data_IF_043867999812
#
_entry.id   IF_043867999812
#
_cell.length_a   1.000
_cell.length_b   1.000
_cell.length_c   1.000
_cell.angle_alpha   90.00
_cell.angle_beta   90.00
_cell.angle_gamma   90.00
#
_symmetry.space_group_name_H-M   'P 1'
#
loop_
_entity.id
_entity.type
_entity.pdbx_description
1 polymer ?
#
# COMPACT_ATOMS: atom_id res chain seq x y z
N UNK A 1 -10.12 -2.42 13.25
CA UNK A 1 -10.55 -2.52 11.98
C UNK A 1 -9.18 -1.85 11.35
N UNK A 2 -9.43 -2.52 9.85
CA UNK A 2 -8.12 -2.22 8.97
C UNK A 2 -8.71 -1.23 7.88
N UNK A 3 -8.58 -0.15 7.77
CA UNK A 3 -8.89 1.27 6.31
C UNK A 3 -7.84 0.82 5.59
N UNK A 4 -8.53 0.35 4.69
CA UNK A 4 -7.34 -0.01 3.46
C UNK A 4 -7.58 1.55 2.56
N UNK A 5 -5.95 2.28 2.35
CA UNK A 5 -6.35 3.09 1.38
C UNK A 5 -5.31 3.33 0.28
N UNK A 6 -5.98 3.79 -0.86
CA UNK A 6 -4.99 3.47 -2.30
C UNK A 6 -4.90 5.04 -2.47
N UNK A 7 -3.38 5.62 -2.80
CA UNK A 7 -2.62 6.81 -2.74
C UNK A 7 -2.32 6.35 -4.29
N UNK A 8 -2.40 7.46 -5.49
CA UNK A 8 -1.66 7.29 -6.05
C UNK A 8 -0.07 7.77 -6.20
N UNK A 9 0.75 7.30 -6.71
CA UNK A 9 2.01 7.42 -6.35
C UNK A 9 2.55 8.88 -6.95
N UNK A 10 2.52 9.44 -7.97
CA UNK A 10 2.86 10.36 -8.47
C UNK A 10 2.08 12.06 -8.11
N UNK A 11 0.90 11.67 -7.69
CA UNK A 11 0.20 12.80 -7.84
C UNK A 11 -0.17 12.81 -5.96
N UNK A 12 -0.17 11.79 -5.38
CA UNK A 12 -0.27 11.68 -3.90
C UNK A 12 -2.00 11.89 -3.61
N UNK A 13 -2.42 12.14 -4.28
CA UNK A 13 -4.04 12.25 -4.33
C UNK A 13 -4.24 10.81 -3.70
N UNK A 14 -5.64 10.91 -2.51
CA UNK A 14 -5.81 9.27 -2.38
C UNK A 14 -7.08 9.47 -2.90
N UNK A 15 -7.48 8.34 -3.77
CA UNK A 15 -7.72 7.63 -4.94
C UNK A 15 -8.92 6.38 -4.53
N UNK A 16 -8.88 5.64 -3.43
CA UNK A 16 -9.81 4.74 -3.12
C UNK A 16 -9.32 4.63 -1.41
N UNK A 17 -10.82 5.02 -0.76
CA UNK A 17 -10.75 4.69 0.93
C UNK A 17 -11.64 3.22 0.75
N UNK A 18 -11.04 1.94 0.85
CA UNK A 18 -12.08 0.69 1.11
C UNK A 18 -12.55 1.04 2.82
N UNK A 19 -13.97 -0.02 2.87
CA UNK A 19 -15.20 0.30 3.52
C UNK A 19 -14.02 -1.06 4.58
N UNK A 20 -13.99 -0.46 6.14
CA UNK A 20 -12.80 -0.94 7.05
C UNK A 20 -13.43 -2.51 7.39
N UNK A 21 -12.09 -3.25 7.31
CA UNK A 21 -12.76 -4.92 7.64
C UNK A 21 -12.22 -4.86 8.84
N UNK A 22 -12.84 -6.42 9.72
CA UNK A 22 -12.46 -6.60 10.61
C UNK A 22 -10.57 -6.91 10.72
N UNK A 23 -10.49 -7.22 11.73
CA UNK A 23 -8.55 -7.06 11.52
C UNK A 23 -7.85 -8.09 11.48
N UNK A 24 -7.67 -8.09 10.12
CA UNK A 24 -7.02 -9.24 9.41
C UNK A 24 -5.79 -9.26 9.17
N UNK A 25 -4.82 -9.99 9.91
CA UNK A 25 -3.10 -10.22 9.88
C UNK A 25 -2.33 -9.49 8.63
N UNK A 26 -3.01 -10.29 7.27
CA UNK A 26 -2.57 -9.80 6.16
C UNK A 26 -3.33 -9.01 5.42
N UNK A 27 -2.62 -8.15 4.09
CA UNK A 27 -3.13 -7.07 3.47
C UNK A 27 -4.18 -7.85 2.33
N UNK A 28 -4.37 -9.04 1.79
CA UNK A 28 -4.79 -9.42 1.09
C UNK A 28 -5.94 -9.55 1.38
N UNK A 29 -6.54 -9.64 2.08
CA UNK A 29 -8.40 -10.11 2.52
C UNK A 29 -9.31 -8.97 2.59
N UNK A 30 -8.46 -7.31 3.22
CA UNK A 30 -8.80 -6.44 3.29
C UNK A 30 -8.97 -5.72 1.84
N UNK A 31 -8.06 -6.14 0.87
CA UNK A 31 -7.86 -5.18 -0.55
C UNK A 31 -9.05 -6.03 -1.39
N UNK A 32 -9.48 -7.29 -1.22
CA UNK A 32 -10.40 -8.06 -2.34
C UNK A 32 -12.04 -7.34 -1.25
N UNK A 33 -12.54 -7.64 0.09
CA UNK A 33 -13.00 -7.34 0.65
C UNK A 33 -13.43 -5.93 0.81
N UNK A 34 -12.86 -5.08 1.06
CA UNK A 34 -13.10 -3.93 1.32
C UNK A 34 -13.55 -2.89 -0.11
N UNK A 35 -14.04 -4.03 -0.89
CA UNK A 35 -14.01 -2.84 -2.34
C UNK A 35 -13.04 -2.08 -3.16
N UNK A 36 -11.90 -2.17 -2.45
CA UNK A 36 -10.89 -1.17 -3.04
C UNK A 36 -10.40 -1.61 -4.42
N UNK A 37 -10.06 -3.20 -4.80
CA UNK A 37 -9.77 -3.66 -6.01
C UNK A 37 -10.78 -2.86 -7.29
N UNK A 38 -12.22 -3.14 -6.82
CA UNK A 38 -13.37 -2.64 -7.67
C UNK A 38 -12.75 -1.03 -7.98
N UNK A 39 -12.71 -0.47 -7.27
CA UNK A 39 -12.30 0.90 -6.79
C UNK A 39 -11.16 1.39 -8.12
N UNK A 40 -10.05 0.70 -7.74
CA UNK A 40 -9.01 0.94 -8.78
C UNK A 40 -9.22 0.87 -9.91
N UNK A 41 -10.14 0.32 -10.37
CA UNK A 41 -10.25 -0.03 -12.13
C UNK A 41 -9.44 -0.50 -12.72
N UNK A 42 -8.62 -1.55 -12.51
CA UNK A 42 -7.31 -2.57 -12.85
C UNK A 42 -6.04 -1.33 -12.74
N UNK A 43 -5.90 -0.55 -12.09
CA UNK A 43 -4.62 0.21 -11.71
C UNK A 43 -3.83 -0.63 -10.69
N UNK A 44 -2.19 -0.42 -12.22
CA UNK A 44 -1.36 -1.13 -10.68
C UNK A 44 -1.34 -0.70 -9.47
N UNK A 45 -1.43 -1.91 -8.65
CA UNK A 45 -1.33 -0.94 -7.49
C UNK A 45 -0.44 -2.11 -6.30
N UNK A 46 0.65 -1.23 -5.75
CA UNK A 46 1.44 -2.08 -5.07
C UNK A 46 0.93 -1.47 -3.14
N UNK A 47 1.26 -3.02 -2.55
CA UNK A 47 0.48 -3.23 -1.58
C UNK A 47 2.04 -2.90 -0.62
N UNK A 48 1.13 -2.68 0.81
CA UNK A 48 2.38 -2.15 1.78
C UNK A 48 3.10 -3.85 2.46
N UNK A 49 2.41 -4.60 2.25
CA UNK A 49 2.76 -6.24 3.10
C UNK A 49 2.42 -7.38 2.04
N UNK A 50 2.45 -8.36 2.26
CA UNK A 50 2.41 -9.65 1.96
C UNK A 50 2.25 -9.95 0.60
N UNK A 51 2.26 -11.12 0.13
CA UNK A 51 2.32 -11.33 -1.73
C UNK A 51 0.69 -11.31 -1.71
N UNK A 52 0.36 -10.73 -2.44
CA UNK A 52 -0.97 -11.32 -3.42
C UNK A 52 -0.99 -11.10 -4.70
N UNK A 53 -1.48 -12.12 -5.57
CA UNK A 53 -1.81 -12.24 -6.82
C UNK A 53 -2.01 -10.81 -7.98
N UNK A 54 -3.03 -10.42 -6.96
CA UNK A 54 -3.99 -9.15 -7.68
C UNK A 54 -3.13 -7.61 -7.44
N UNK A 55 -1.68 -7.44 -6.89
CA UNK A 55 -1.33 -6.47 -6.47
C UNK A 55 0.45 -6.96 -6.56
N UNK A 56 1.39 -5.59 -6.67
CA UNK A 56 2.51 -5.85 -6.73
C UNK A 56 3.03 -5.27 -5.55
N UNK A 57 3.78 -6.54 -5.34
CA UNK A 57 4.59 -6.41 -3.45
C UNK A 57 5.47 -5.76 -4.02
N UNK A 58 5.69 -5.19 -2.90
CA UNK A 58 7.60 -4.78 -2.82
C UNK A 58 8.60 -5.45 -3.18
N UNK A 59 9.43 -5.51 -3.99
CA UNK A 59 10.42 -5.72 -4.92
C UNK A 59 11.57 -6.12 -3.22
N UNK A 60 12.06 -7.28 -2.90
CA UNK A 60 12.46 -7.51 -2.12
C UNK A 60 13.93 -8.35 -2.79
N UNK A 61 15.19 -7.97 -1.93
CA UNK A 61 16.12 -8.43 -2.49
C UNK A 61 16.37 -10.02 -2.79
N UNK A 62 16.35 -10.45 -3.76
CA UNK A 62 16.99 -11.67 -4.00
C UNK A 62 17.34 -12.90 -2.76
N UNK A 63 17.31 -13.84 -2.43
CA UNK A 63 17.82 -15.01 -0.85
C UNK A 63 18.95 -15.24 -1.85
N UNK A 64 19.67 -15.37 -2.91
CA UNK A 64 21.21 -15.18 -2.74
C UNK A 64 22.17 -14.28 -2.46
N UNK A 65 21.85 -12.77 -1.90
CA UNK A 65 22.42 -11.63 -1.50
C UNK A 65 22.32 -10.48 -2.59
N UNK A 66 21.74 -10.96 -3.93
CA UNK A 66 21.70 -10.06 -5.05
C UNK A 66 20.91 -8.52 -4.92
N UNK A 67 21.85 -7.57 -5.80
CA UNK A 67 21.08 -6.39 -5.38
C UNK A 67 19.67 -6.57 -5.97
N UNK A 68 18.80 -5.71 -6.16
CA UNK A 68 17.22 -4.76 -6.75
C UNK A 68 18.33 -4.59 -8.47
N UNK A 69 17.41 -4.84 -9.27
CA UNK A 69 17.74 -3.87 -10.56
C UNK A 69 17.28 -2.73 -10.20
N UNK A 70 17.81 -1.93 -11.73
CA UNK A 70 17.53 0.06 -10.80
C UNK A 70 15.90 -0.20 -10.94
N UNK A 71 15.35 -0.77 -12.21
CA UNK A 71 13.74 -0.54 -12.50
C UNK A 71 12.97 -1.39 -11.29
N UNK A 72 13.76 -1.99 -10.12
CA UNK A 72 12.58 -2.19 -8.88
C UNK A 72 13.15 -1.18 -7.92
N UNK A 73 13.75 -0.68 -7.96
CA UNK A 73 14.34 0.26 -6.97
C UNK A 73 14.04 1.24 -6.70
N UNK A 74 13.56 1.83 -8.21
CA UNK A 74 12.49 3.11 -8.50
C UNK A 74 11.10 3.11 -7.53
N UNK A 75 10.46 1.99 -8.20
CA UNK A 75 8.82 2.30 -7.92
C UNK A 75 8.98 1.81 -6.38
N UNK A 76 9.87 0.84 -5.65
CA UNK A 76 10.11 0.91 -3.67
C UNK A 76 10.47 2.16 -3.31
N UNK A 77 11.16 2.72 -4.18
CA UNK A 77 11.72 4.37 -3.33
C UNK A 77 10.10 5.21 -2.94
N UNK A 78 9.54 5.39 -4.46
CA UNK A 78 8.30 6.11 -4.25
C UNK A 78 7.33 5.29 -3.24
N UNK A 79 6.97 4.41 -3.65
CA UNK A 79 6.06 3.62 -2.47
C UNK A 79 6.76 3.84 -0.99
N UNK A 80 7.85 4.02 -0.51
CA UNK A 80 8.62 4.13 0.68
C UNK A 80 8.51 5.52 1.07
N UNK A 81 8.27 6.32 0.18
CA UNK A 81 7.92 7.72 0.21
C UNK A 81 6.36 8.24 1.18
N UNK A 82 5.63 7.81 0.10
CA UNK A 82 4.35 8.14 -0.18
C UNK A 82 3.70 7.29 1.20
N UNK A 83 4.18 5.59 1.17
CA UNK A 83 3.93 5.64 2.85
C UNK A 83 4.60 6.05 3.99
N UNK A 84 5.59 6.54 4.44
CA UNK A 84 5.89 7.11 5.59
C UNK A 84 5.02 8.61 5.38
N UNK A 85 4.80 9.16 4.39
CA UNK A 85 4.00 10.39 4.57
C UNK A 85 2.59 10.25 5.02
N UNK A 86 2.13 9.13 4.79
CA UNK A 86 1.11 8.92 5.04
C UNK A 86 0.78 8.45 6.26
N UNK A 87 2.04 7.45 6.79
CA UNK A 87 1.65 7.15 8.54
C UNK A 87 1.99 7.95 9.25
N UNK A 88 3.07 9.07 9.16
CA UNK A 88 3.03 10.38 9.88
C UNK A 88 1.66 11.38 9.91
N UNK A 89 1.10 11.51 8.35
CA UNK A 89 -0.23 12.63 8.37
C UNK A 89 -1.55 11.54 9.49
N UNK A 90 -1.32 10.26 8.85
CA UNK A 90 -2.59 9.49 10.38
C UNK A 90 -2.25 9.02 11.80
N UNK A 91 -0.62 9.49 12.05
CA UNK A 91 -0.18 9.31 13.88
C UNK A 91 -0.83 10.81 13.63
N UNK A 92 -0.81 11.92 12.90
CA UNK A 92 -0.93 13.58 13.31
C UNK A 92 -2.35 13.41 13.64
N UNK A 93 -3.36 13.16 13.24
CA UNK A 93 -4.54 13.40 12.92
C UNK A 93 -5.36 12.36 14.19
N UNK A 94 -4.76 10.93 14.20
CA UNK A 94 -4.72 10.46 15.83
C UNK A 94 -4.58 11.21 17.29
N UNK A 95 -3.12 12.29 17.04
CA UNK A 95 -2.93 12.77 18.10
C UNK A 95 -3.62 14.15 18.35
N UNK A 96 -3.96 14.58 17.33
CA UNK A 96 -4.44 16.31 17.28
C UNK A 96 -6.02 15.95 17.36
N UNK A 97 -7.07 14.82 17.24
CA UNK A 97 -7.99 14.48 17.73
C UNK A 97 -8.35 14.38 19.21
N UNK A 98 -7.15 14.47 20.04
CA UNK A 98 -7.77 14.51 21.64
C UNK A 98 -7.64 15.68 21.87
#
# INVERSE_FOLDING_TARGET
MNTQVVIDADTRMTVVVGRPAPGVHNDCTPYRDSETERACRGAHVMTHGQRNPKVIAPYRRPSDGGELAGWQVEPNTAHKRVRARTVALLHKLTITGC
#
